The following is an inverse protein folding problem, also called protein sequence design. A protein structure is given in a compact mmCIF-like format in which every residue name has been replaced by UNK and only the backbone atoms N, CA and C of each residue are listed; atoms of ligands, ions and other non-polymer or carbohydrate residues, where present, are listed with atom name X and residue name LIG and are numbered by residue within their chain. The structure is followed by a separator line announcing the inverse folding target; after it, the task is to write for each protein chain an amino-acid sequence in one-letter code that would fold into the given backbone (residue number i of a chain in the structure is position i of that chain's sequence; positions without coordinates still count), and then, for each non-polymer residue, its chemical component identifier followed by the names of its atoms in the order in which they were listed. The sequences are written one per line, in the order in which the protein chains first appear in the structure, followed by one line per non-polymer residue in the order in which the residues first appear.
data_IF_845686613384
#
_entry.id   IF_845686613384
#
_cell.length_a   1.000
_cell.length_b   1.000
_cell.length_c   1.000
_cell.angle_alpha   90.00
_cell.angle_beta   90.00
_cell.angle_gamma   90.00
#
_symmetry.space_group_name_H-M   'P 1'
#
loop_
_entity.id
_entity.type
_entity.pdbx_description
1 polymer ?
#
# COMPACT_ATOMS: atom_id res chain seq x y z
N UNK A 1 38.31 -43.50 -23.92
CA UNK A 1 37.45 -41.98 -24.72
C UNK A 1 36.23 -42.54 -24.61
N UNK A 2 34.99 -42.90 -23.79
CA UNK A 2 34.27 -43.41 -23.76
C UNK A 2 32.96 -42.20 -23.19
N UNK A 3 31.91 -42.20 -23.16
CA UNK A 3 30.74 -41.50 -23.12
C UNK A 3 30.84 -40.83 -21.62
N UNK A 4 30.11 -39.64 -21.35
CA UNK A 4 30.06 -39.80 -20.53
C UNK A 4 28.14 -38.86 -20.39
N UNK A 5 27.47 -40.01 -20.77
CA UNK A 5 25.91 -40.60 -20.32
C UNK A 5 26.61 -39.86 -18.82
N UNK A 6 25.60 -39.37 -18.02
CA UNK A 6 24.52 -39.28 -16.98
C UNK A 6 23.87 -38.56 -16.82
N UNK A 7 22.32 -38.76 -17.43
CA UNK A 7 21.19 -40.02 -16.26
C UNK A 7 20.87 -39.01 -16.34
N UNK A 8 19.42 -39.14 -17.18
CA UNK A 8 18.10 -38.92 -16.44
C UNK A 8 17.68 -39.24 -14.76
N UNK A 9 17.69 -38.86 -13.77
CA UNK A 9 16.97 -39.42 -12.82
C UNK A 9 15.34 -39.37 -12.74
N UNK A 10 14.94 -40.38 -12.61
CA UNK A 10 13.84 -41.40 -13.07
C UNK A 10 13.04 -40.96 -11.42
N UNK A 11 13.43 -40.64 -10.27
CA UNK A 11 13.16 -40.82 -9.22
C UNK A 11 12.93 -39.52 -8.21
N UNK A 12 12.97 -38.54 -8.79
CA UNK A 12 12.80 -37.63 -7.94
C UNK A 12 12.73 -35.92 -9.22
N UNK A 13 11.23 -36.02 -8.93
CA UNK A 13 10.59 -34.44 -9.94
C UNK A 13 11.13 -33.47 -9.89
N UNK A 14 12.83 -33.49 -9.37
CA UNK A 14 13.34 -31.59 -9.55
C UNK A 14 13.91 -31.61 -10.86
N UNK A 15 13.79 -30.13 -11.61
CA UNK A 15 14.29 -29.66 -12.73
C UNK A 15 15.71 -29.41 -12.18
N UNK A 16 16.89 -29.66 -12.67
CA UNK A 16 18.46 -29.06 -12.68
C UNK A 16 18.23 -28.11 -13.47
N UNK A 17 18.93 -26.97 -12.61
CA UNK A 17 19.40 -25.45 -12.68
C UNK A 17 20.19 -25.16 -13.37
N UNK A 18 20.33 -24.81 -15.00
CA UNK A 18 21.32 -25.18 -15.32
C UNK A 18 22.29 -23.62 -15.27
N UNK A 19 23.71 -24.43 -15.07
CA UNK A 19 24.78 -23.40 -14.38
C UNK A 19 25.59 -22.23 -15.64
N UNK A 20 25.62 -20.82 -15.12
CA UNK A 20 25.51 -19.90 -16.22
C UNK A 20 26.95 -19.78 -17.32
N UNK A 21 26.87 -19.13 -18.53
CA UNK A 21 28.13 -19.83 -19.50
C UNK A 21 28.63 -17.84 -18.73
N UNK A 22 29.84 -18.40 -18.71
CA UNK A 22 31.19 -17.58 -18.69
C UNK A 22 31.57 -17.20 -19.97
N UNK A 23 30.73 -16.01 -19.88
CA UNK A 23 30.97 -14.79 -21.00
C UNK A 23 32.24 -13.48 -20.69
N UNK A 24 33.43 -13.63 -21.49
CA UNK A 24 34.57 -12.90 -21.45
C UNK A 24 34.25 -11.57 -21.73
N UNK A 25 34.57 -10.50 -20.23
CA UNK A 25 34.40 -9.42 -20.88
C UNK A 25 35.30 -8.57 -22.04
N UNK A 26 34.25 -7.40 -22.44
CA UNK A 26 35.11 -6.47 -23.00
C UNK A 26 33.85 -5.58 -23.36
N UNK A 27 34.29 -4.11 -22.92
CA UNK A 27 33.83 -2.68 -22.71
C UNK A 27 32.67 -2.07 -22.90
N UNK A 28 32.44 -1.26 -22.00
CA UNK A 28 31.39 -1.34 -21.12
C UNK A 28 30.14 -0.06 -22.38
N UNK A 29 28.98 -0.95 -22.04
CA UNK A 29 27.70 0.07 -21.94
C UNK A 29 26.58 -0.18 -21.22
N UNK A 30 26.47 0.72 -20.45
CA UNK A 30 25.58 0.39 -19.00
C UNK A 30 24.39 0.90 -19.71
N UNK A 31 24.07 0.14 -20.12
CA UNK A 31 21.96 -0.04 -19.89
C UNK A 31 21.18 -1.15 -20.50
N UNK A 32 22.23 -2.65 -20.58
CA UNK A 32 21.55 -3.25 -21.21
C UNK A 32 21.43 -4.81 -20.78
N UNK A 33 22.20 -5.35 -19.67
CA UNK A 33 21.78 -6.33 -18.63
C UNK A 33 20.50 -6.90 -18.25
N UNK A 34 19.69 -6.87 -19.55
CA UNK A 34 18.30 -7.81 -19.74
C UNK A 34 18.91 -9.27 -19.93
N UNK A 35 19.29 -9.72 -18.63
CA UNK A 35 19.17 -11.36 -18.34
C UNK A 35 18.03 -11.98 -17.50
N UNK A 36 17.54 -13.27 -17.54
CA UNK A 36 16.35 -13.31 -17.10
C UNK A 36 16.11 -13.62 -15.55
N UNK A 37 14.85 -13.09 -15.34
CA UNK A 37 14.54 -14.00 -14.01
C UNK A 37 12.77 -13.62 -14.31
N UNK A 38 11.78 -14.42 -14.08
CA UNK A 38 10.97 -14.86 -14.32
C UNK A 38 9.99 -13.99 -13.60
N UNK A 39 10.49 -12.70 -12.37
CA UNK A 39 9.23 -12.00 -11.53
C UNK A 39 9.89 -10.75 -12.05
N UNK A 40 9.71 -9.88 -13.04
CA UNK A 40 9.77 -8.53 -13.44
C UNK A 40 9.12 -7.85 -12.47
N UNK A 41 9.85 -7.49 -11.09
CA UNK A 41 9.40 -6.31 -10.81
C UNK A 41 9.49 -5.30 -11.21
N UNK A 42 8.03 -4.91 -12.18
CA UNK A 42 7.75 -3.73 -13.10
C UNK A 42 7.94 -2.68 -12.17
N UNK A 43 8.81 -1.67 -12.66
CA UNK A 43 8.78 -0.55 -11.67
C UNK A 43 7.30 0.10 -12.01
N UNK A 44 6.96 0.36 -10.84
CA UNK A 44 5.30 0.98 -10.75
C UNK A 44 5.55 2.40 -11.67
N UNK A 45 4.54 2.24 -12.85
CA UNK A 45 4.53 2.78 -13.77
C UNK A 45 4.51 4.37 -13.59
N UNK A 46 4.65 5.59 -13.97
CA UNK A 46 4.82 6.87 -13.56
C UNK A 46 3.36 7.22 -13.37
N UNK A 47 2.56 6.35 -14.12
CA UNK A 47 0.93 6.47 -13.93
C UNK A 47 0.53 6.39 -12.48
N UNK A 48 1.42 4.96 -12.11
CA UNK A 48 0.52 4.53 -10.80
C UNK A 48 1.55 5.29 -9.27
N UNK A 49 2.44 5.39 -9.50
CA UNK A 49 3.04 6.39 -8.78
C UNK A 49 2.69 7.88 -8.59
N UNK A 50 2.05 8.65 -9.61
CA UNK A 50 1.37 9.58 -9.10
C UNK A 50 -0.29 9.39 -8.87
N UNK A 51 -1.17 8.14 -9.50
CA UNK A 51 -2.44 7.87 -8.94
C UNK A 51 -1.94 7.75 -7.57
N UNK A 52 -0.87 6.56 -6.65
CA UNK A 52 -0.67 6.59 -5.69
C UNK A 52 -0.15 8.07 -4.39
N UNK A 53 0.88 8.58 -5.20
CA UNK A 53 0.85 10.10 -4.07
C UNK A 53 -0.58 10.62 -4.22
N UNK A 54 -1.09 10.72 -5.11
CA UNK A 54 -3.02 11.52 -5.17
C UNK A 54 -3.74 10.80 -3.93
N UNK A 55 -3.55 9.57 -3.83
CA UNK A 55 -4.38 8.83 -2.94
C UNK A 55 -3.83 9.27 -1.93
N UNK A 56 -2.62 9.23 -1.16
CA UNK A 56 -1.45 9.71 -0.05
C UNK A 56 -2.12 10.62 0.38
N UNK A 57 -2.00 11.97 -0.60
CA UNK A 57 -2.39 13.42 -0.32
C UNK A 57 -3.71 13.37 0.02
N UNK A 58 -4.95 12.88 -1.02
CA UNK A 58 -6.36 13.37 0.13
C UNK A 58 -6.86 12.35 0.97
N UNK A 59 -6.06 11.51 1.66
CA UNK A 59 -6.28 10.64 2.86
C UNK A 59 -5.48 11.34 4.34
N UNK A 60 -4.15 12.35 3.65
CA UNK A 60 -3.70 13.14 4.87
C UNK A 60 -4.44 14.38 5.03
N UNK A 61 -5.15 14.94 3.82
CA UNK A 61 -6.19 16.04 3.74
C UNK A 61 -7.13 15.61 4.56
N UNK A 62 -7.87 14.42 4.74
CA UNK A 62 -8.91 14.12 5.11
C UNK A 62 -8.85 14.02 6.71
N UNK A 63 -7.40 13.41 6.97
CA UNK A 63 -6.88 13.16 8.36
C UNK A 63 -6.98 14.92 8.81
N UNK A 64 -6.85 15.35 8.35
CA UNK A 64 -6.63 16.88 9.06
C UNK A 64 -7.62 17.66 8.93
N UNK A 65 -8.98 17.48 8.55
CA UNK A 65 -10.05 18.10 8.16
C UNK A 65 -10.90 17.56 9.04
N UNK A 66 -11.09 16.30 9.26
CA UNK A 66 -11.56 15.74 10.63
C UNK A 66 -10.90 16.19 11.66
N UNK A 67 -9.85 16.39 11.79
CA UNK A 67 -8.96 16.87 13.25
C UNK A 67 -9.64 18.34 13.64
N UNK A 68 -9.44 18.86 13.18
CA UNK A 68 -9.78 20.62 12.46
C UNK A 68 -11.01 20.22 13.05
N UNK A 69 -11.62 20.00 12.44
CA UNK A 69 -13.52 20.21 12.16
C UNK A 69 -13.72 19.81 14.30
N UNK A 70 -13.18 18.82 14.47
CA UNK A 70 -13.40 18.48 15.93
C UNK A 70 -12.66 19.42 16.79
N UNK A 71 -11.19 20.20 16.63
CA UNK A 71 -10.86 20.93 17.13
C UNK A 71 -11.79 22.09 16.98
N UNK A 72 -11.85 22.34 16.01
CA UNK A 72 -13.22 23.81 16.24
C UNK A 72 -14.51 23.64 17.31
N UNK A 73 -15.20 22.95 17.06
CA UNK A 73 -16.43 22.34 17.86
C UNK A 73 -15.78 22.25 19.68
N UNK A 74 -14.85 22.29 19.81
CA UNK A 74 -14.10 21.74 21.26
C UNK A 74 -14.14 20.64 21.65
N UNK A 75 -13.98 19.59 21.06
CA UNK A 75 -14.63 18.26 21.03
C UNK A 75 -13.34 17.46 21.71
N UNK A 76 -13.35 16.38 22.68
CA UNK A 76 -11.92 15.84 22.79
C UNK A 76 -12.80 13.94 21.33
N UNK A 77 -11.64 13.66 21.61
CA UNK A 77 -11.75 11.96 21.26
C UNK A 77 -12.54 11.60 21.89
N UNK A 78 -12.86 11.64 23.07
CA UNK A 78 -13.64 10.60 23.98
C UNK A 78 -15.12 11.30 23.81
N UNK A 79 -15.36 11.91 23.36
CA UNK A 79 -16.89 12.99 22.77
C UNK A 79 -17.15 12.52 21.82
N UNK A 80 -16.10 12.33 20.47
CA UNK A 80 -16.47 11.60 19.53
C UNK A 80 -17.07 10.70 19.54
N UNK A 81 -15.62 9.36 20.49
CA UNK A 81 -16.03 7.86 20.86
C UNK A 81 -17.88 8.13 21.23
N UNK A 82 -18.12 8.79 22.14
CA UNK A 82 -19.46 8.66 22.89
C UNK A 82 -20.43 8.92 22.06
N UNK A 83 -20.30 9.77 20.93
CA UNK A 83 -21.41 10.10 19.69
C UNK A 83 -21.84 9.30 18.47
N UNK A 84 -19.94 7.96 18.19
CA UNK A 84 -19.75 8.10 16.92
C UNK A 84 -19.88 6.15 17.58
N UNK A 85 -19.60 5.76 18.39
CA UNK A 85 -19.02 3.93 19.09
C UNK A 85 -17.71 4.05 18.50
N UNK A 86 -16.93 5.01 17.77
CA UNK A 86 -15.85 4.81 16.99
C UNK A 86 -14.85 4.71 18.36
N UNK A 87 -13.71 3.79 18.53
CA UNK A 87 -12.96 4.14 19.78
C UNK A 87 -11.79 5.02 19.64
N UNK A 88 -11.58 5.81 20.85
CA UNK A 88 -11.00 6.77 20.59
C UNK A 88 -9.72 6.61 20.17
N UNK A 89 -9.46 5.10 20.07
CA UNK A 89 -7.82 4.98 19.84
C UNK A 89 -7.88 4.69 18.30
N UNK A 90 -8.83 4.58 17.58
CA UNK A 90 -8.78 4.70 16.16
C UNK A 90 -8.97 5.93 15.93
N UNK A 91 -9.94 6.45 16.63
CA UNK A 91 -9.87 8.11 16.02
C UNK A 91 -8.71 8.85 15.91
N UNK A 92 -7.76 8.69 17.25
CA UNK A 92 -6.15 9.23 17.06
C UNK A 92 -5.75 8.58 15.99
N UNK A 93 -5.87 7.52 15.81
CA UNK A 93 -5.01 6.62 14.46
C UNK A 93 -5.51 7.45 13.13
N UNK A 94 -6.89 7.86 13.10
CA UNK A 94 -6.96 8.70 11.69
C UNK A 94 -6.15 9.75 11.88
N UNK A 95 -6.84 10.52 12.58
CA UNK A 95 -6.00 12.32 12.66
C UNK A 95 -4.59 12.26 12.50
N UNK A 96 -3.66 10.78 12.97
CA UNK A 96 -2.45 11.10 12.49
C UNK A 96 -2.55 10.26 11.23
N UNK A 97 -3.46 9.97 10.19
CA UNK A 97 -3.19 9.44 8.74
C UNK A 97 -2.81 7.98 8.85
N UNK A 98 -3.53 7.47 10.23
CA UNK A 98 -2.27 5.95 10.00
C UNK A 98 -3.84 5.12 9.59
N UNK A 99 -4.04 5.43 8.55
CA UNK A 99 -5.33 4.45 7.78
C UNK A 99 -4.53 3.22 7.98
N UNK A 100 -3.34 2.21 7.34
CA UNK A 100 -3.14 1.20 7.41
C UNK A 100 -3.20 0.23 8.70
N UNK A 101 -3.13 1.14 9.81
CA UNK A 101 -3.16 0.64 11.20
C UNK A 101 -4.76 -0.29 11.57
N UNK A 102 -5.77 0.95 10.98
CA UNK A 102 -7.62 0.62 11.23
C UNK A 102 -7.19 -1.18 10.57
N UNK A 103 -8.44 -1.99 11.30
CA UNK A 103 -8.54 -3.36 11.53
C UNK A 103 -8.78 -3.76 9.40
N UNK A 104 -9.54 -3.12 8.98
CA UNK A 104 -9.93 -2.89 7.50
C UNK A 104 -9.77 -2.06 6.93
N UNK A 105 -10.02 -1.73 5.78
CA UNK A 105 -10.44 -0.79 4.74
C UNK A 105 -11.73 -0.20 5.01
N UNK A 106 -13.02 -1.46 4.51
CA UNK A 106 -13.98 -1.42 4.98
C UNK A 106 -14.27 -0.30 6.54
N UNK A 107 -13.94 -0.60 7.42
CA UNK A 107 -13.87 0.04 8.51
C UNK A 107 -13.42 1.44 8.54
N UNK A 108 -12.23 1.36 7.73
CA UNK A 108 -11.85 2.85 7.61
C UNK A 108 -12.92 3.47 6.94
N UNK A 109 -13.46 3.14 5.87
CA UNK A 109 -14.64 3.86 5.09
C UNK A 109 -15.71 4.71 5.78
N UNK A 110 -15.93 3.13 6.93
CA UNK A 110 -17.10 3.55 7.45
C UNK A 110 -16.87 4.39 8.96
N UNK A 111 -15.73 4.62 9.41
CA UNK A 111 -15.38 5.67 10.36
C UNK A 111 -15.28 6.56 9.84
N UNK A 112 -14.49 6.92 8.82
CA UNK A 112 -14.29 8.34 8.25
C UNK A 112 -15.56 8.95 8.10
N UNK A 113 -16.79 7.94 6.98
CA UNK A 113 -17.70 8.59 7.01
C UNK A 113 -18.69 8.69 8.13
N UNK A 114 -18.91 8.46 9.36
CA UNK A 114 -19.63 8.77 10.34
C UNK A 114 -18.76 9.71 11.34
N UNK A 115 -17.61 9.46 11.50
CA UNK A 115 -16.54 11.21 11.90
C UNK A 115 -16.73 11.77 11.25
N UNK A 116 -16.87 12.53 10.27
CA UNK A 116 -16.99 13.33 9.18
C UNK A 116 -18.61 13.94 9.99
N UNK A 117 -19.36 13.18 9.57
CA UNK A 117 -20.99 13.33 9.36
C UNK A 117 -21.16 13.79 11.02
N UNK A 118 -20.06 13.26 12.24
CA UNK A 118 -20.40 13.73 13.66
C UNK A 118 -19.51 15.11 13.71
N UNK A 119 -18.65 15.63 12.70
CA UNK A 119 -18.20 16.75 13.22
C UNK A 119 -18.50 17.85 12.07
N UNK A 120 -19.66 17.66 11.35
CA UNK A 120 -20.49 18.12 10.59
C UNK A 120 -19.54 18.79 9.04
N UNK A 121 -18.54 18.09 8.49
CA UNK A 121 -18.01 18.55 7.41
C UNK A 121 -19.06 18.54 6.32
N UNK A 122 -18.96 19.49 5.61
CA UNK A 122 -19.21 19.46 4.13
C UNK A 122 -18.90 17.69 3.32
N UNK A 123 -20.25 17.53 2.70
CA UNK A 123 -20.01 16.36 1.76
C UNK A 123 -18.87 15.08 2.51
N UNK A 124 -19.47 14.28 3.59
CA UNK A 124 -18.46 13.45 4.56
C UNK A 124 -18.59 12.33 3.61
N UNK A 125 -19.39 12.30 2.79
CA UNK A 125 -19.10 10.81 1.63
C UNK A 125 -17.74 11.37 0.94
N UNK A 126 -17.37 12.15 0.49
CA UNK A 126 -16.29 12.29 -0.11
C UNK A 126 -14.76 12.06 0.57
N UNK A 127 -14.75 12.93 1.46
CA UNK A 127 -13.68 12.39 2.93
C UNK A 127 -13.54 10.90 3.06
N UNK A 128 -14.94 10.01 3.17
CA UNK A 128 -14.81 8.84 3.13
C UNK A 128 -14.40 8.01 1.54
N UNK A 129 -14.31 8.57 0.77
CA UNK A 129 -13.82 7.93 -0.39
C UNK A 129 -12.27 8.67 -0.68
N UNK A 130 -11.51 9.56 -0.72
CA UNK A 130 -10.37 10.09 -0.76
C UNK A 130 -9.77 9.30 0.49
N UNK A 131 -10.14 7.82 1.32
CA UNK A 131 -9.38 6.90 2.03
C UNK A 131 -9.51 5.63 1.12
N UNK A 132 -9.99 5.71 0.39
CA UNK A 132 -10.09 4.48 -0.63
C UNK A 132 -9.18 4.53 -1.93
N UNK A 133 -8.26 3.39 -1.82
CA UNK A 133 -7.82 3.24 -3.12
C UNK A 133 -9.03 2.09 -4.02
#
# INVERSE_FOLDING_TARGET
MVDEEQILDLETGQVEQPSEPRLKLRHVNTNERKWWWPWSVQEPSESFIAQKNHFLTLAEETSEALKTARQNLGLTLTDIESQTFINSHFLDTIEKGQWEKLPARVYAQGAALTYATAVGLENPAQHAQNISN
#
